data_IF_604301515649
#
_entry.id   IF_604301515649
#
_cell.length_a   1.000
_cell.length_b   1.000
_cell.length_c   1.000
_cell.angle_alpha   90.00
_cell.angle_beta   90.00
_cell.angle_gamma   90.00
#
_symmetry.space_group_name_H-M   'P 1'
#
loop_
_entity.id
_entity.type
_entity.pdbx_description
1 polymer ?
#
# COMPACT_ATOMS: atom_id res chain seq x y z
N UNK A 1 -0.11 -9.05 21.91
CA UNK A 1 1.30 -7.81 21.26
C UNK A 1 2.22 -8.33 21.97
N UNK A 2 2.85 -7.85 22.95
CA UNK A 2 4.28 -8.13 23.37
C UNK A 2 4.64 -9.45 23.14
N UNK A 3 3.96 -10.28 24.27
CA UNK A 3 4.19 -11.64 24.13
C UNK A 3 4.05 -12.37 23.07
N UNK A 4 4.00 -11.62 21.59
CA UNK A 4 3.95 -12.09 20.65
C UNK A 4 5.48 -12.61 20.20
N UNK A 5 6.62 -11.77 20.86
CA UNK A 5 7.86 -11.63 20.39
C UNK A 5 8.61 -12.58 20.99
N UNK A 6 8.02 -13.66 21.27
CA UNK A 6 8.16 -15.19 21.98
C UNK A 6 9.16 -15.10 23.39
N UNK A 7 9.69 -14.30 23.77
CA UNK A 7 11.07 -14.05 25.19
C UNK A 7 9.66 -13.23 26.10
N UNK A 8 10.06 -13.46 27.40
CA UNK A 8 9.57 -12.31 28.30
C UNK A 8 10.37 -11.17 28.08
N UNK A 9 11.49 -11.62 28.39
CA UNK A 9 12.65 -10.41 28.21
C UNK A 9 12.48 -9.45 26.76
N UNK A 10 12.12 -9.61 26.16
CA UNK A 10 11.57 -8.82 24.66
C UNK A 10 10.11 -7.85 25.17
N UNK A 11 9.30 -8.48 26.48
CA UNK A 11 7.86 -7.64 26.47
C UNK A 11 8.41 -5.93 26.58
N UNK A 12 9.19 -6.23 28.08
CA UNK A 12 9.45 -4.70 28.47
C UNK A 12 10.32 -3.77 27.22
N UNK A 13 10.94 -4.24 26.33
CA UNK A 13 11.47 -3.69 25.18
C UNK A 13 10.68 -2.92 24.58
N UNK A 14 10.01 -4.24 24.06
CA UNK A 14 8.77 -3.99 23.08
C UNK A 14 7.59 -2.59 23.31
N UNK A 15 7.14 -2.61 24.26
CA UNK A 15 6.34 -1.85 25.11
C UNK A 15 6.91 -0.81 25.13
N UNK A 16 8.25 -0.32 25.75
CA UNK A 16 9.14 0.78 25.41
C UNK A 16 8.98 1.31 23.95
N UNK A 17 8.91 0.26 23.25
CA UNK A 17 9.09 0.71 22.14
C UNK A 17 8.46 1.48 21.50
N UNK A 18 7.02 1.06 21.48
CA UNK A 18 5.85 1.66 20.90
C UNK A 18 5.34 2.65 22.22
N UNK A 19 5.65 2.45 23.46
CA UNK A 19 5.54 4.36 24.19
C UNK A 19 6.54 4.97 23.28
N UNK A 20 7.67 4.64 22.84
CA UNK A 20 8.31 5.81 22.33
C UNK A 20 7.66 6.59 20.84
N UNK A 21 7.53 5.37 20.54
CA UNK A 21 6.70 6.04 18.95
C UNK A 21 5.46 7.03 19.47
N UNK A 22 4.73 6.75 20.31
CA UNK A 22 3.61 7.12 20.97
C UNK A 22 3.63 8.50 21.32
N UNK A 23 5.02 8.50 22.00
CA UNK A 23 5.61 10.01 23.04
C UNK A 23 5.97 11.18 21.99
N UNK A 24 5.40 12.42 22.45
CA UNK A 24 5.30 13.47 21.63
C UNK A 24 7.03 14.01 21.17
N UNK A 25 7.01 14.01 20.19
CA UNK A 25 8.70 14.59 19.52
C UNK A 25 8.70 14.60 17.89
N UNK A 26 9.86 15.26 17.55
CA UNK A 26 9.47 15.41 16.23
C UNK A 26 10.63 14.08 15.69
N UNK A 27 11.76 13.58 16.40
CA UNK A 27 12.38 12.19 15.88
C UNK A 27 12.32 11.30 16.56
N UNK A 28 11.71 10.36 15.70
CA UNK A 28 11.42 8.45 16.25
C UNK A 28 12.41 7.64 16.22
N UNK A 29 14.01 7.90 16.05
CA UNK A 29 14.78 7.41 16.58
C UNK A 29 15.42 6.56 17.44
N UNK A 30 15.55 5.51 17.47
CA UNK A 30 15.80 4.87 18.87
C UNK A 30 16.46 5.37 20.02
N UNK A 31 17.56 6.82 20.20
CA UNK A 31 18.23 7.40 20.84
C UNK A 31 17.26 8.38 21.37
N UNK A 32 16.40 9.17 20.76
CA UNK A 32 15.95 10.09 21.01
C UNK A 32 14.24 9.27 21.86
N UNK A 33 13.90 8.07 21.27
CA UNK A 33 12.70 7.40 22.19
C UNK A 33 13.38 7.39 23.17
N UNK A 34 14.28 6.54 23.12
CA UNK A 34 14.88 6.02 24.83
C UNK A 34 15.17 7.12 25.50
N UNK A 35 15.91 8.24 25.35
CA UNK A 35 15.74 9.20 26.12
C UNK A 35 14.23 9.71 26.41
N UNK A 36 13.32 9.41 25.98
CA UNK A 36 11.70 10.01 26.05
C UNK A 36 10.97 8.97 27.25
N UNK A 37 11.05 7.60 26.88
CA UNK A 37 10.98 6.40 28.04
C UNK A 37 11.68 5.82 28.85
N UNK A 38 13.00 6.77 29.09
CA UNK A 38 14.10 6.47 30.65
C UNK A 38 14.85 7.58 30.42
N UNK A 39 14.43 8.92 30.74
CA UNK A 39 15.21 9.77 30.93
C UNK A 39 16.71 9.75 31.83
N UNK A 40 16.49 9.15 32.91
CA UNK A 40 17.24 8.86 33.69
C UNK A 40 18.87 8.01 33.58
N UNK A 41 17.91 7.26 32.22
CA UNK A 41 18.98 6.22 32.24
C UNK A 41 19.10 5.70 30.40
N UNK A 42 19.32 6.65 29.77
CA UNK A 42 19.15 6.96 28.32
C UNK A 42 20.34 5.62 27.68
N UNK A 43 21.28 5.45 28.19
CA UNK A 43 22.32 4.93 27.61
C UNK A 43 21.58 3.04 27.29
N UNK A 44 20.87 2.93 28.80
CA UNK A 44 20.52 1.49 28.91
C UNK A 44 19.32 1.15 27.79
N UNK A 45 18.24 2.29 28.23
CA UNK A 45 17.33 2.28 27.20
C UNK A 45 17.79 1.78 25.52
N UNK A 46 18.81 3.20 25.00
CA UNK A 46 19.06 2.66 23.80
C UNK A 46 20.02 1.42 23.80
N UNK A 47 20.09 0.76 24.30
CA UNK A 47 20.74 -0.54 23.89
C UNK A 47 19.93 -1.61 24.12
N UNK A 48 18.83 -1.07 24.55
CA UNK A 48 17.66 -2.30 24.93
C UNK A 48 17.05 -2.28 23.37
N UNK A 49 16.55 -1.00 23.31
CA UNK A 49 15.73 -0.46 22.25
C UNK A 49 16.45 -0.98 20.90
N UNK A 50 17.97 -0.73 20.71
CA UNK A 50 18.54 -1.04 19.64
C UNK A 50 18.49 -2.49 19.49
N UNK A 51 18.83 -3.50 20.51
CA UNK A 51 18.83 -4.60 20.71
C UNK A 51 17.79 -5.46 20.21
N UNK A 52 16.34 -4.95 20.78
CA UNK A 52 14.98 -5.46 19.94
C UNK A 52 14.45 -5.21 18.43
N UNK A 53 14.93 -4.04 17.84
CA UNK A 53 14.82 -4.23 16.77
C UNK A 53 15.73 -4.67 15.85
N UNK A 54 16.93 -4.49 16.13
CA UNK A 54 18.23 -4.98 15.09
C UNK A 54 18.50 -6.35 15.03
N UNK A 55 18.49 -6.99 16.58
CA UNK A 55 19.03 -8.06 16.29
C UNK A 55 18.16 -9.44 16.79
N UNK A 56 17.60 -8.77 17.73
CA UNK A 56 16.38 -10.01 18.52
C UNK A 56 15.52 -10.92 17.59
N UNK A 57 15.63 -12.13 17.80
CA UNK A 57 15.33 -13.31 17.18
C UNK A 57 13.57 -13.25 17.02
N UNK A 58 12.73 -12.33 16.97
CA UNK A 58 11.43 -12.67 17.37
C UNK A 58 10.73 -12.46 15.60
N UNK A 59 9.54 -12.64 15.60
CA UNK A 59 8.74 -12.78 14.28
C UNK A 59 7.90 -11.81 13.91
N UNK A 60 8.10 -11.18 13.08
CA UNK A 60 7.87 -9.23 12.54
C UNK A 60 6.21 -10.14 12.16
N UNK A 61 6.46 -11.49 11.84
CA UNK A 61 4.62 -11.91 10.93
C UNK A 61 4.22 -12.15 12.23
N UNK A 62 4.64 -13.29 13.67
CA UNK A 62 3.78 -13.26 14.94
C UNK A 62 3.45 -12.01 15.36
N UNK A 63 4.26 -11.10 15.59
CA UNK A 63 3.80 -9.87 16.08
C UNK A 63 2.97 -9.21 15.07
N UNK A 64 2.51 -8.94 13.70
CA UNK A 64 1.95 -8.37 13.08
C UNK A 64 0.44 -9.37 12.98
N UNK A 65 0.23 -10.37 12.94
CA UNK A 65 -0.56 -11.34 13.86
C UNK A 65 -1.64 -10.89 15.25
N UNK A 66 -0.52 -10.91 16.27
CA UNK A 66 -1.30 -10.36 17.46
C UNK A 66 -1.37 -9.23 17.02
N UNK A 67 -0.71 -8.18 16.32
CA UNK A 67 -1.65 -6.38 16.20
C UNK A 67 -3.24 -6.76 15.55
N UNK A 68 -3.21 -7.71 14.73
CA UNK A 68 -4.54 -7.95 13.97
C UNK A 68 -5.90 -8.51 14.66
N UNK A 69 -5.30 -9.67 15.84
CA UNK A 69 -6.25 -10.06 16.68
C UNK A 69 -6.30 -9.26 17.45
N UNK A 70 -6.10 -7.85 18.02
CA UNK A 70 -6.43 -6.91 18.71
C UNK A 70 -7.36 -6.04 17.89
N UNK A 71 -7.07 -5.86 16.73
CA UNK A 71 -7.22 -4.06 15.83
C UNK A 71 -8.49 -4.93 15.27
N UNK A 72 -8.89 -5.75 13.94
CA UNK A 72 -9.50 -6.15 13.05
C UNK A 72 -11.52 -6.15 14.02
N UNK A 73 -11.38 -6.78 15.18
CA UNK A 73 -12.32 -6.54 16.33
C UNK A 73 -13.11 -5.48 16.16
N UNK A 74 -12.18 -4.64 16.67
CA UNK A 74 -12.92 -3.38 17.03
C UNK A 74 -13.09 -2.50 15.95
N UNK A 75 -12.47 -2.88 14.43
CA UNK A 75 -12.60 -2.36 13.00
C UNK A 75 -13.97 -2.88 12.87
N UNK A 76 -14.65 -4.64 12.62
CA UNK A 76 -15.80 -4.73 12.45
C UNK A 76 -16.55 -4.93 12.93
N UNK A 77 -16.53 -3.72 14.55
CA UNK A 77 -18.17 -3.71 15.52
C UNK A 77 -18.23 -2.29 14.55
N UNK A 78 -17.50 -1.88 13.71
CA UNK A 78 -18.12 -0.37 13.53
C UNK A 78 -18.45 -0.47 11.39
N UNK A 79 -18.41 -1.82 11.28
CA UNK A 79 -18.89 -2.24 9.67
C UNK A 79 -17.63 -3.28 9.28
N UNK A 80 -18.37 -3.54 8.09
CA UNK A 80 -17.38 -4.37 7.72
C UNK A 80 -16.10 -4.03 6.35
N UNK A 81 -15.18 -4.97 6.07
CA UNK A 81 -13.86 -4.81 4.97
C UNK A 81 -14.61 -4.75 3.94
N UNK A 82 -14.65 -3.43 3.13
CA UNK A 82 -14.96 -2.89 2.06
C UNK A 82 -14.27 -3.19 0.97
N UNK A 83 -12.69 -3.26 1.55
CA UNK A 83 -11.16 -2.98 0.06
C UNK A 83 -10.29 -3.41 1.14
N UNK A 84 -9.71 -4.37 0.20
CA UNK A 84 -8.12 -4.42 0.35
C UNK A 84 -7.51 -3.70 -0.54
N UNK A 85 -6.83 -2.55 0.04
CA UNK A 85 -5.87 -1.80 -0.92
C UNK A 85 -4.05 -2.18 -0.70
N UNK A 86 -3.61 -2.25 -2.26
CA UNK A 86 -2.55 -2.47 -2.22
C UNK A 86 -1.86 -1.51 -2.79
N UNK A 87 -0.49 -0.86 -2.21
CA UNK A 87 0.33 -0.05 -2.22
C UNK A 87 1.78 -0.09 -1.90
N UNK A 88 2.83 0.98 -2.61
CA UNK A 88 3.99 0.89 -2.12
C UNK A 88 4.44 2.56 -1.44
N UNK A 89 5.35 2.40 -0.57
CA UNK A 89 5.82 3.88 0.16
C UNK A 89 7.54 3.55 -0.19
N UNK A 90 8.05 4.83 -0.35
CA UNK A 90 8.95 5.06 -0.69
C UNK A 90 9.91 5.80 0.48
N UNK A 91 10.91 5.37 0.90
CA UNK A 91 11.85 5.69 1.87
C UNK A 91 13.31 6.72 1.52
N UNK A 92 13.25 7.86 1.14
CA UNK A 92 14.62 8.50 0.91
C UNK A 92 15.84 7.86 1.67
N UNK A 93 17.11 7.74 1.17
CA UNK A 93 18.68 7.16 1.89
C UNK A 93 19.37 7.87 1.36
N UNK A 94 20.59 8.27 1.90
CA UNK A 94 22.14 8.80 1.18
C UNK A 94 22.78 7.52 1.55
N UNK A 95 23.67 7.32 0.22
CA UNK A 95 24.65 6.45 0.14
C UNK A 95 23.80 4.83 -0.02
N UNK A 96 24.52 3.80 -0.53
CA UNK A 96 24.62 2.35 -0.94
C UNK A 96 24.71 1.42 -0.10
N UNK A 97 24.41 1.58 1.30
CA UNK A 97 24.52 0.81 1.96
C UNK A 97 23.15 -0.28 3.13
N UNK A 98 22.40 0.70 2.64
CA UNK A 98 21.12 0.28 3.15
C UNK A 98 20.37 -0.77 2.44
N UNK A 99 19.77 -1.86 2.98
CA UNK A 99 19.05 -2.57 2.41
C UNK A 99 18.28 -2.25 1.12
N UNK A 100 18.21 -3.03 0.03
CA UNK A 100 17.15 -2.60 -1.02
C UNK A 100 17.51 -1.13 -1.27
N UNK A 101 18.09 -0.43 -1.17
CA UNK A 101 18.69 1.01 -1.29
C UNK A 101 18.74 1.18 -3.15
N UNK A 102 18.41 2.12 -3.67
CA UNK A 102 18.58 2.02 -5.37
C UNK A 102 18.16 3.29 -5.84
N UNK A 103 18.18 3.84 -6.85
CA UNK A 103 17.88 5.16 -7.72
C UNK A 103 16.50 4.42 -7.84
N UNK A 104 15.13 4.69 -7.62
CA UNK A 104 13.91 4.27 -8.27
C UNK A 104 13.11 5.17 -7.97
N UNK A 105 11.88 5.33 -8.22
CA UNK A 105 10.72 5.90 -7.82
C UNK A 105 10.09 6.12 -6.93
N UNK A 106 10.35 7.42 -5.76
CA UNK A 106 9.83 7.45 -4.74
C UNK A 106 8.44 8.14 -4.42
N UNK A 107 7.59 7.54 -4.31
CA UNK A 107 6.59 8.16 -4.05
C UNK A 107 6.39 9.61 -2.99
N UNK A 108 7.42 9.29 -1.58
CA UNK A 108 7.41 10.62 -1.18
C UNK A 108 7.71 11.58 -1.78
N UNK A 109 8.96 11.61 -2.48
CA UNK A 109 9.44 13.24 -3.41
C UNK A 109 8.60 12.95 -4.60
N UNK A 110 7.84 11.99 -5.07
CA UNK A 110 6.85 12.35 -6.50
C UNK A 110 8.30 12.45 -7.95
N UNK A 111 9.54 11.23 -7.78
CA UNK A 111 10.49 11.51 -8.67
C UNK A 111 11.47 10.18 -7.87
N UNK A 112 12.43 9.63 -9.29
CA UNK A 112 13.64 9.33 -8.91
C UNK A 112 14.46 9.41 -8.26
N UNK A 113 14.89 8.86 -6.98
CA UNK A 113 15.66 9.11 -6.05
C UNK A 113 16.08 7.85 -5.23
N UNK A 114 17.16 8.02 -5.07
CA UNK A 114 17.69 6.88 -3.86
C UNK A 114 16.95 6.44 -2.89
N UNK A 115 16.25 5.24 -3.00
CA UNK A 115 15.67 5.22 -1.72
C UNK A 115 14.86 4.00 -1.50
N UNK A 116 14.91 3.29 -0.86
CA UNK A 116 14.16 1.92 -0.05
C UNK A 116 12.35 1.93 -0.42
N UNK A 117 11.91 0.94 -1.58
CA UNK A 117 10.49 0.95 -1.10
C UNK A 117 9.95 -0.39 -0.76
N UNK A 118 8.50 -0.14 0.01
CA UNK A 118 7.96 -1.22 0.79
C UNK A 118 6.74 -1.82 0.12
N UNK A 119 6.21 -2.68 -0.13
CA UNK A 119 5.07 -2.86 -0.30
C UNK A 119 3.86 -3.26 0.76
N UNK A 120 2.61 -2.74 0.27
CA UNK A 120 2.12 -3.20 1.61
C UNK A 120 0.81 -3.73 1.17
N UNK A 121 -0.20 -4.56 1.91
CA UNK A 121 -1.89 -4.79 1.96
C UNK A 121 -2.37 -4.02 3.31
N UNK A 122 -3.41 -3.44 2.71
CA UNK A 122 -4.48 -2.33 3.94
C UNK A 122 -5.55 -3.04 3.76
N UNK A 123 -6.02 -3.31 4.54
CA UNK A 123 -7.79 -3.66 5.02
C UNK A 123 -8.72 -2.75 5.38
N UNK A 124 -9.72 -2.33 5.00
CA UNK A 124 -10.30 -0.56 4.84
C UNK A 124 -11.71 -1.35 5.29
N UNK A 125 -12.32 -0.58 6.28
CA UNK A 125 -13.56 0.03 6.72
C UNK A 125 -14.25 1.06 5.74
N UNK A 126 -15.57 1.78 5.84
CA UNK A 126 -15.64 3.21 5.06
C UNK A 126 -14.87 4.19 6.51
N UNK A 127 -14.33 3.79 7.37
CA UNK A 127 -14.42 4.44 8.09
C UNK A 127 -12.68 4.45 8.79
N UNK A 128 -12.28 3.29 8.80
CA UNK A 128 -11.18 3.28 8.98
C UNK A 128 -9.76 2.07 8.58
N UNK A 129 -8.68 1.82 8.53
CA UNK A 129 -7.82 1.67 7.34
C UNK A 129 -7.29 0.89 8.31
N UNK A 130 -5.76 -0.29 8.34
CA UNK A 130 -4.98 -0.95 8.81
C UNK A 130 -3.67 -1.65 7.75
N UNK A 131 -2.42 -1.47 7.88
CA UNK A 131 -2.05 -2.37 7.10
C UNK A 131 -1.50 -4.07 7.64
N UNK A 132 -2.18 -4.74 6.91
CA UNK A 132 -2.06 -6.22 7.47
C UNK A 132 -0.98 -6.93 6.68
N UNK A 133 0.06 -6.25 5.46
CA UNK A 133 1.52 -7.13 5.69
C UNK A 133 1.78 -5.81 4.95
N UNK A 134 3.20 -5.83 5.83
CA UNK A 134 4.22 -4.38 5.15
C UNK A 134 5.39 -5.38 5.00
N UNK A 135 6.36 -5.67 3.18
CA UNK A 135 7.39 -6.50 2.68
C UNK A 135 8.16 -5.31 2.17
N UNK A 136 9.95 -4.83 2.50
CA UNK A 136 10.57 -4.18 2.20
C UNK A 136 10.96 -5.18 0.42
N UNK A 137 10.44 -4.02 -0.67
CA UNK A 137 10.95 -4.83 -1.76
C UNK A 137 12.59 -4.33 -1.89
N UNK A 138 13.09 -5.92 -2.36
CA UNK A 138 14.50 -5.69 -2.69
C UNK A 138 15.16 -6.14 -4.20
N UNK A 139 15.19 -4.93 -4.87
CA UNK A 139 15.26 -4.96 -6.20
C UNK A 139 16.44 -6.04 -6.77
N UNK A 140 16.17 -6.20 -7.88
CA UNK A 140 17.06 -7.75 -8.28
C UNK A 140 18.26 -7.26 -8.43
N UNK A 141 19.21 -5.98 -8.74
CA UNK A 141 20.55 -5.32 -8.53
C UNK A 141 20.80 -6.14 -7.15
N UNK A 142 20.04 -6.35 -6.08
CA UNK A 142 20.22 -6.37 -4.78
C UNK A 142 20.03 -7.84 -4.41
N UNK A 143 19.00 -8.31 -5.22
CA UNK A 143 19.09 -10.07 -4.82
C UNK A 143 20.02 -10.85 -5.26
N UNK A 144 20.68 -10.16 -6.42
CA UNK A 144 21.48 -10.84 -7.14
C UNK A 144 23.05 -10.43 -6.45
N UNK A 145 23.23 -9.54 -5.01
CA UNK A 145 24.74 -9.13 -4.64
C UNK A 145 24.80 -9.93 -3.52
N UNK A 146 25.02 -10.90 -3.90
CA UNK A 146 25.77 -12.07 -2.28
C UNK A 146 26.49 -11.17 -1.24
N UNK A 147 27.43 -10.58 -1.08
CA UNK A 147 27.81 -9.66 -0.68
C UNK A 147 27.06 -8.47 0.17
N UNK A 148 26.32 -7.53 -0.66
CA UNK A 148 25.49 -7.07 0.00
C UNK A 148 24.28 -6.86 0.88
N UNK A 149 23.88 -8.97 0.46
CA UNK A 149 22.75 -9.32 0.83
C UNK A 149 23.39 -10.14 2.22
N UNK A 150 24.06 -10.37 2.47
CA UNK A 150 25.06 -10.90 3.69
C UNK A 150 25.23 -9.57 4.57
N UNK A 151 26.10 -9.05 4.20
CA UNK A 151 25.96 -7.52 5.02
C UNK A 151 24.55 -6.87 5.86
N UNK A 152 23.54 -7.39 4.74
CA UNK A 152 22.12 -6.87 5.37
C UNK A 152 21.53 -7.68 6.18
N UNK A 153 22.06 -8.79 6.08
CA UNK A 153 21.17 -9.82 6.72
C UNK A 153 19.83 -10.20 6.26
N UNK A 154 20.19 -10.21 5.13
CA UNK A 154 19.02 -10.56 3.78
C UNK A 154 18.84 -12.08 3.90
N UNK A 155 17.89 -12.77 4.56
CA UNK A 155 17.12 -13.88 4.36
C UNK A 155 17.34 -14.89 2.78
N UNK A 156 18.33 -16.26 3.41
CA UNK A 156 17.99 -17.09 1.88
C UNK A 156 17.26 -16.80 0.93
N UNK A 157 16.27 -17.58 1.39
CA UNK A 157 15.41 -17.59 1.11
C UNK A 157 14.20 -16.74 0.15
N UNK A 158 14.79 -15.31 0.51
CA UNK A 158 14.78 -14.04 -0.57
C UNK A 158 15.27 -13.94 -1.36
N UNK A 159 14.16 -14.37 -2.55
CA UNK A 159 15.18 -14.06 -4.08
C UNK A 159 14.26 -12.52 -4.84
N UNK A 160 14.78 -12.60 -5.46
CA UNK A 160 13.96 -11.12 -6.61
C UNK A 160 12.37 -11.51 -6.72
N UNK A 161 11.34 -10.59 -6.35
CA UNK A 161 10.02 -10.45 -6.70
C UNK A 161 9.82 -9.12 -7.14
N UNK A 162 8.97 -8.66 -7.95
CA UNK A 162 8.57 -7.99 -8.49
C UNK A 162 7.30 -7.03 -7.29
N UNK A 163 7.41 -5.71 -7.40
CA UNK A 163 6.22 -5.73 -6.22
C UNK A 163 4.70 -6.19 -6.44
N UNK A 164 4.19 -6.21 -7.98
CA UNK A 164 3.09 -6.99 -7.76
C UNK A 164 2.90 -8.71 -7.05
N UNK A 165 4.21 -9.35 -7.52
CA UNK A 165 4.64 -10.22 -6.90
C UNK A 165 4.48 -10.29 -5.38
N UNK A 166 4.80 -9.65 -5.25
CA UNK A 166 4.85 -9.25 -3.22
C UNK A 166 3.72 -9.21 -2.70
N UNK A 167 2.68 -8.21 -3.69
CA UNK A 167 1.67 -8.09 -3.30
C UNK A 167 0.44 -9.11 -3.60
N UNK A 168 0.58 -9.98 -4.74
CA UNK A 168 -0.17 -11.53 -4.49
C UNK A 168 -0.02 -12.03 -3.46
N UNK A 169 1.33 -12.45 -2.97
CA UNK A 169 2.01 -12.95 -2.17
C UNK A 169 1.17 -12.75 -0.17
N UNK A 170 1.00 -11.12 -0.06
CA UNK A 170 1.00 -10.81 0.35
C UNK A 170 -1.02 -10.63 0.80
N UNK A 171 -2.06 -10.96 -0.35
CA UNK A 171 -3.24 -11.36 -0.58
C UNK A 171 -3.42 -12.52 -0.50
N UNK A 172 -2.74 -13.33 -1.00
CA UNK A 172 -3.05 -14.97 -0.34
C UNK A 172 -2.61 -15.14 1.00
N UNK A 173 -1.56 -14.56 1.76
CA UNK A 173 -1.55 -15.16 3.47
C UNK A 173 -2.53 -14.41 4.01
N UNK A 174 -3.12 -13.11 3.53
CA UNK A 174 -4.35 -12.80 3.97
C UNK A 174 -5.51 -13.31 4.09
N UNK A 175 -5.79 -14.11 3.17
CA UNK A 175 -6.62 -15.32 2.20
C UNK A 175 -6.78 -16.42 3.69
N UNK A 176 -5.11 -17.24 3.43
CA UNK A 176 -4.96 -18.19 4.73
C UNK A 176 -5.02 -17.45 5.91
N UNK A 177 -5.10 -16.59 6.69
CA UNK A 177 -5.53 -15.83 7.85
C UNK A 177 -7.11 -16.03 7.92
N UNK A 178 -8.10 -15.76 7.12
CA UNK A 178 -9.18 -15.63 7.20
C UNK A 178 -9.54 -14.16 7.30
N UNK A 179 -8.67 -13.41 6.65
CA UNK A 179 -9.62 -12.09 6.81
C UNK A 179 -10.64 -12.00 6.08
N UNK A 180 -11.53 -10.80 6.09
CA UNK A 180 -12.77 -10.66 5.32
C UNK A 180 -12.27 -10.02 4.32
N UNK A 181 -12.80 -10.78 3.09
CA UNK A 181 -12.47 -9.97 1.79
C UNK A 181 -13.35 -8.80 1.53
N UNK A 182 -12.54 -8.45 0.71
CA UNK A 182 -13.33 -6.55 0.19
C UNK A 182 -12.57 -6.33 -1.71
N UNK A 183 -13.38 -5.45 -2.08
CA UNK A 183 -13.00 -5.47 -3.48
C UNK A 183 -11.24 -4.64 -3.55
N UNK A 184 -10.41 -5.11 -4.32
CA UNK A 184 -8.89 -4.78 -4.77
C UNK A 184 -8.75 -3.51 -4.78
N UNK A 185 -8.18 -2.70 -4.23
CA UNK A 185 -7.92 -1.56 -5.14
C UNK A 185 -6.56 -0.90 -5.19
N UNK A 186 -5.82 -0.76 -6.55
CA UNK A 186 -4.22 -0.47 -6.24
C UNK A 186 -4.27 0.95 -7.29
N UNK A 187 -3.49 1.65 -7.03
CA UNK A 187 -2.91 2.97 -8.22
C UNK A 187 -2.45 2.05 -9.93
N UNK A 188 -2.18 2.85 -11.00
CA UNK A 188 -1.91 2.20 -11.90
C UNK A 188 -0.02 1.58 -12.19
N UNK A 189 0.60 1.72 -10.69
CA UNK A 189 1.71 1.24 -11.03
C UNK A 189 1.46 -0.75 -10.78
N UNK A 190 0.23 -1.13 -10.27
CA UNK A 190 -0.18 -2.29 -10.22
C UNK A 190 -0.82 -2.96 -11.34
N UNK A 191 -1.98 -1.83 -11.39
CA UNK A 191 -2.99 -1.97 -12.34
C UNK A 191 -2.69 -2.32 -13.79
N UNK A 192 -1.84 -1.74 -14.04
CA UNK A 192 -1.34 -1.56 -15.57
C UNK A 192 -0.77 -3.18 -16.12
N UNK A 193 -0.52 -3.98 -14.95
CA UNK A 193 0.22 -4.93 -14.95
C UNK A 193 -1.08 -6.53 -15.45
N UNK A 194 -1.19 -6.81 -16.29
CA UNK A 194 -2.23 -7.66 -16.52
C UNK A 194 -2.50 -8.90 -15.90
N UNK A 195 -1.04 -9.47 -15.70
CA UNK A 195 -0.55 -10.68 -14.58
C UNK A 195 -1.09 -10.63 -13.65
N UNK A 196 -1.08 -9.71 -12.90
CA UNK A 196 -1.79 -9.18 -11.55
C UNK A 196 -3.54 -8.93 -11.82
N UNK A 197 -3.89 -8.27 -12.52
CA UNK A 197 -5.51 -8.41 -12.95
C UNK A 197 -5.96 -9.76 -12.92
N UNK A 198 -5.34 -10.42 -13.42
CA UNK A 198 -5.46 -12.16 -14.14
C UNK A 198 -5.33 -12.81 -12.62
N UNK A 199 -4.15 -12.89 -12.14
CA UNK A 199 -4.28 -13.45 -10.63
C UNK A 199 -4.95 -13.05 -10.01
N UNK A 200 -5.85 -11.88 -9.43
CA UNK A 200 -6.78 -11.60 -8.91
C UNK A 200 -8.25 -12.09 -9.71
N UNK A 201 -7.99 -12.19 -10.53
CA UNK A 201 -9.67 -12.80 -11.27
C UNK A 201 -9.20 -14.63 -10.86
N UNK A 202 -8.07 -14.92 -11.18
CA UNK A 202 -7.99 -16.39 -10.68
C UNK A 202 -8.38 -16.80 -9.41
N UNK A 203 -8.12 -15.87 -8.44
CA UNK A 203 -8.64 -15.92 -7.35
C UNK A 203 -10.46 -15.26 -6.93
N UNK A 204 -11.13 -15.55 -7.86
CA UNK A 204 -12.10 -14.46 -7.64
C UNK A 204 -12.25 -13.63 -6.79
N UNK A 205 -11.20 -12.44 -6.49
CA UNK A 205 -11.48 -11.21 -6.37
C UNK A 205 -12.04 -10.14 -7.30
N UNK A 206 -12.89 -9.14 -6.38
CA UNK A 206 -13.01 -8.29 -7.92
C UNK A 206 -12.34 -7.49 -7.13
N UNK A 207 -12.16 -6.30 -8.42
CA UNK A 207 -10.78 -5.08 -8.49
C UNK A 207 -11.47 -3.83 -8.74
N UNK A 208 -10.83 -3.13 -8.28
CA UNK A 208 -10.78 -1.59 -9.00
C UNK A 208 -9.49 -1.21 -9.24
N UNK A 209 -8.93 -1.08 -10.35
CA UNK A 209 -7.33 -0.94 -10.80
C UNK A 209 -7.14 0.36 -11.19
N UNK A 210 -6.89 1.52 -10.68
CA UNK A 210 -6.23 2.43 -11.73
C UNK A 210 -4.82 2.11 -12.41
N UNK A 211 -5.34 2.91 -13.84
CA UNK A 211 -4.72 2.26 -14.89
C UNK A 211 -4.07 3.46 -15.69
N UNK A 212 -2.85 3.47 -16.38
CA UNK A 212 -2.63 4.38 -17.17
C UNK A 212 -3.27 4.68 -18.68
N UNK A 213 -3.47 6.03 -18.99
CA UNK A 213 -3.80 6.45 -20.57
C UNK A 213 -4.16 5.74 -21.56
N UNK A 214 -2.44 5.07 -21.74
CA UNK A 214 -2.06 4.14 -22.75
C UNK A 214 -2.68 2.72 -23.20
N UNK A 215 -2.93 2.33 -21.70
CA UNK A 215 -3.68 1.03 -21.30
C UNK A 215 -4.32 0.66 -22.84
N UNK A 216 -4.76 -0.07 -23.43
CA UNK A 216 -5.59 -0.29 -24.39
C UNK A 216 -6.55 -1.09 -24.79
N UNK A 217 -8.30 -0.91 -25.24
CA UNK A 217 -9.06 -1.56 -24.90
C UNK A 217 -9.77 -1.49 -26.18
N UNK A 218 -10.50 -2.67 -26.12
CA UNK A 218 -11.69 -2.69 -27.64
C UNK A 218 -13.27 -1.84 -27.28
N UNK A 219 -13.18 -1.20 -27.74
CA UNK A 219 -14.70 -0.17 -27.70
C UNK A 219 -15.89 -0.85 -27.07
N UNK A 220 -16.88 -0.39 -27.08
CA UNK A 220 -18.07 -1.58 -26.36
C UNK A 220 -19.02 -1.91 -27.56
N UNK A 221 -18.81 -2.69 -27.72
CA UNK A 221 -19.26 -3.59 -29.05
C UNK A 221 -18.46 -4.47 -30.35
N UNK A 222 -16.99 -3.76 -29.88
CA UNK A 222 -16.05 -4.18 -30.91
C UNK A 222 -15.28 -5.64 -29.89
N UNK A 223 -14.33 -6.50 -31.17
CA UNK A 223 -13.53 -7.47 -30.19
C UNK A 223 -12.69 -7.29 -31.22
N UNK A 224 -11.41 -8.73 -30.92
CA UNK A 224 -10.59 -9.24 -31.81
C UNK A 224 -11.11 -10.19 -32.91
N UNK A 225 -10.70 -10.35 -33.87
CA UNK A 225 -11.54 -11.14 -35.07
C UNK A 225 -11.31 -12.50 -34.30
N UNK A 226 -12.53 -13.67 -34.42
CA UNK A 226 -12.17 -15.64 -34.04
C UNK A 226 -10.81 -16.00 -35.07
N UNK A 227 -10.66 -17.25 -34.57
CA UNK A 227 -9.66 -17.34 -35.56
C UNK A 227 -10.50 -18.37 -37.03
N UNK A 228 -9.52 -18.02 -38.20
CA UNK A 228 -10.27 -18.30 -39.45
C UNK A 228 -10.60 -19.47 -39.29
N UNK A 229 -11.77 -19.98 -39.77
CA UNK A 229 -12.05 -21.36 -40.08
C UNK A 229 -11.30 -22.32 -40.67
N UNK A 230 -11.25 -23.36 -40.10
CA UNK A 230 -9.83 -24.57 -40.89
C UNK A 230 -10.23 -24.63 -41.90
N UNK A 231 -8.85 -24.59 -42.78
CA UNK A 231 -9.05 -25.68 -44.32
C UNK A 231 -8.70 -26.91 -44.24
N UNK A 232 -8.17 -27.51 -43.61
CA UNK A 232 -7.61 -28.90 -43.98
C UNK A 232 -6.04 -29.12 -44.11
N UNK A 233 -4.91 -28.34 -43.51
CA UNK A 233 -3.87 -28.83 -44.49
C UNK A 233 -3.21 -28.18 -43.02
N UNK A 234 -2.49 -29.00 -41.87
CA UNK A 234 -1.58 -27.97 -40.74
C UNK A 234 -2.63 -28.33 -39.46
N UNK A 235 -2.01 -27.59 -38.59
CA UNK A 235 -2.47 -26.91 -37.20
C UNK A 235 -3.48 -25.96 -37.12
N UNK A 236 -4.81 -26.31 -36.27
CA UNK A 236 -6.18 -25.86 -36.55
C UNK A 236 -5.53 -23.94 -36.27
N UNK A 237 -5.76 -22.79 -36.92
CA UNK A 237 -5.86 -21.65 -36.24
C UNK A 237 -6.51 -21.56 -34.98
N UNK A 238 -5.74 -21.10 -33.92
CA UNK A 238 -6.44 -21.05 -32.41
C UNK A 238 -6.48 -19.77 -31.98
N UNK A 239 -6.03 -19.09 -32.63
CA UNK A 239 -5.45 -17.54 -31.91
C UNK A 239 -6.47 -16.21 -32.72
N UNK A 240 -6.92 -15.46 -31.73
CA UNK A 240 -7.71 -14.66 -32.05
C UNK A 240 -6.42 -13.25 -33.16
N UNK A 241 -7.59 -12.93 -34.15
CA UNK A 241 -6.79 -11.71 -35.76
C UNK A 241 -6.72 -10.37 -34.79
N UNK A 242 -5.76 -9.64 -35.59
CA UNK A 242 -6.21 -8.05 -35.55
C UNK A 242 -6.02 -8.05 -37.23
N UNK A 243 -6.80 -6.78 -37.69
CA UNK A 243 -6.47 -6.18 -39.20
C UNK A 243 -6.89 -4.58 -38.81
N UNK A 244 -6.73 -3.95 -40.21
CA UNK A 244 -6.57 -2.70 -40.51
C UNK A 244 -8.08 -2.29 -39.74
N UNK A 245 -9.04 -3.04 -39.70
CA UNK A 245 -10.58 -2.57 -39.10
C UNK A 245 -10.93 -3.06 -37.48
N UNK A 246 -9.99 -3.99 -36.98
CA UNK A 246 -10.23 -4.38 -35.33
C UNK A 246 -8.89 -4.27 -34.95
N UNK A 247 -8.81 -2.57 -34.27
CA UNK A 247 -8.02 -2.68 -33.73
C UNK A 247 -7.93 -1.74 -32.03
N UNK A 248 -7.66 -2.02 -31.16
CA UNK A 248 -7.86 -1.79 -30.13
C UNK A 248 -6.95 -0.42 -30.07
N UNK A 249 -8.21 0.64 -29.50
CA UNK A 249 -7.96 1.97 -28.98
C UNK A 249 -7.08 2.10 -27.73
N UNK A 250 -6.00 2.99 -27.22
CA UNK A 250 -5.85 3.79 -26.54
C UNK A 250 -7.31 4.06 -25.33
N UNK A 251 -7.07 4.23 -23.96
CA UNK A 251 -7.90 4.48 -23.01
C UNK A 251 -8.48 5.84 -23.19
N UNK A 252 -7.20 6.50 -23.64
CA UNK A 252 -7.31 8.57 -24.07
C UNK A 252 -8.22 8.53 -24.96
N UNK A 253 -7.89 7.75 -26.06
CA UNK A 253 -8.71 8.07 -27.55
C UNK A 253 -9.78 7.39 -27.15
N UNK A 254 -10.32 6.41 -26.40
CA UNK A 254 -11.58 6.04 -26.24
C UNK A 254 -12.93 7.27 -25.43
N UNK A 255 -11.87 7.88 -24.58
CA UNK A 255 -12.46 8.33 -23.41
C UNK A 255 -12.61 9.79 -24.27
N UNK A 256 -11.70 10.74 -25.17
CA UNK A 256 -12.11 11.64 -25.86
C UNK A 256 -13.25 11.33 -26.99
N UNK A 257 -13.62 10.44 -27.56
CA UNK A 257 -14.86 10.10 -28.76
C UNK A 257 -15.65 10.13 -28.02
N UNK A 258 -15.83 9.54 -26.41
CA UNK A 258 -17.16 9.42 -26.24
C UNK A 258 -18.31 10.83 -25.84
N UNK A 259 -19.18 10.59 -26.37
CA UNK A 259 -20.29 11.79 -26.67
C UNK A 259 -20.66 12.72 -25.32
N UNK A 260 -20.72 13.71 -25.14
CA UNK A 260 -20.57 14.61 -24.04
C UNK A 260 -21.60 13.87 -22.95
N UNK A 261 -22.64 13.87 -23.28
CA UNK A 261 -24.00 13.07 -22.50
C UNK A 261 -23.84 12.18 -21.44
N UNK A 262 -22.47 11.07 -21.93
CA UNK A 262 -22.09 9.70 -20.98
C UNK A 262 -21.48 10.46 -19.95
N UNK A 263 -21.21 11.49 -19.96
CA UNK A 263 -19.87 12.40 -18.92
C UNK A 263 -21.03 12.75 -17.61
N UNK A 264 -21.07 12.36 -16.52
CA UNK A 264 -21.87 12.32 -15.32
C UNK A 264 -21.31 13.77 -14.30
N UNK A 265 -21.74 14.31 -13.89
CA UNK A 265 -21.30 14.94 -12.40
C UNK A 265 -21.36 13.97 -11.40
N UNK A 266 -20.58 13.40 -10.40
CA UNK A 266 -20.88 12.43 -9.41
C UNK A 266 -20.07 13.46 -8.35
N UNK A 267 -20.56 13.51 -6.74
CA UNK A 267 -20.14 13.62 -5.81
C UNK A 267 -19.66 12.43 -5.05
N UNK A 268 -18.54 12.39 -4.56
CA UNK A 268 -18.33 11.16 -3.57
C UNK A 268 -17.74 11.08 -2.09
N UNK A 269 -17.97 12.47 -1.70
CA UNK A 269 -17.45 12.48 -0.19
C UNK A 269 -17.30 14.15 -0.26
N UNK A 270 -17.07 14.91 1.51
CA UNK A 270 -17.14 15.59 1.93
C UNK A 270 -15.63 16.18 2.28
N UNK A 271 -14.84 16.97 1.20
CA UNK A 271 -13.92 17.38 1.90
C UNK A 271 -13.71 18.55 2.86
N UNK A 272 -12.10 18.70 3.07
CA UNK A 272 -11.97 19.79 4.05
C UNK A 272 -12.70 21.25 4.07
N UNK A 273 -12.79 21.28 2.78
CA UNK A 273 -13.13 23.01 2.72
C UNK A 273 -14.68 22.62 1.32
N UNK A 274 -14.76 21.86 0.59
CA UNK A 274 -16.19 21.57 -0.49
C UNK A 274 -16.37 20.16 -0.51
N UNK A 275 -17.26 19.72 -0.35
CA UNK A 275 -17.82 18.51 -1.56
C UNK A 275 -16.80 18.31 -2.97
N UNK A 276 -16.26 16.64 -2.91
CA UNK A 276 -15.70 16.58 -3.59
C UNK A 276 -16.26 16.09 -5.04
N UNK A 277 -16.15 16.86 -6.05
CA UNK A 277 -17.01 16.39 -7.35
C UNK A 277 -16.32 16.73 -8.56
N UNK A 278 -16.68 15.68 -9.73
CA UNK A 278 -15.71 15.54 -10.66
C UNK A 278 -16.83 15.20 -11.55
N UNK A 279 -16.29 14.85 -13.29
CA UNK A 279 -17.15 14.50 -14.44
C UNK A 279 -16.41 12.91 -14.45
N UNK A 280 -17.62 11.85 -14.59
CA UNK A 280 -17.53 10.96 -15.07
C UNK A 280 -17.88 9.79 -15.95
N UNK A 281 -17.27 9.14 -16.56
CA UNK A 281 -18.39 8.22 -17.19
C UNK A 281 -17.92 6.46 -17.18
N UNK A 282 -18.24 5.88 -17.51
CA UNK A 282 -18.67 4.57 -17.47
C UNK A 282 -18.63 3.84 -18.35
N UNK A 283 -17.60 2.75 -18.84
CA UNK A 283 -18.53 2.01 -20.35
C UNK A 283 -18.12 0.80 -19.61
N UNK A 284 -18.65 -0.34 -20.06
CA UNK A 284 -18.47 -2.04 -20.57
C UNK A 284 -17.44 -2.33 -21.81
N UNK A 285 -16.15 -2.87 -21.90
CA UNK A 285 -15.38 -2.79 -22.66
C UNK A 285 -14.05 -4.19 -22.16
N UNK A 286 -13.54 -4.28 -22.97
CA UNK A 286 -12.60 -5.37 -22.91
C UNK A 286 -11.31 -4.82 -22.98
N UNK A 287 -10.26 -5.12 -21.90
CA UNK A 287 -8.72 -4.53 -22.01
C UNK A 287 -8.35 -5.58 -23.24
N UNK A 288 -7.90 -4.91 -23.52
CA UNK A 288 -6.97 -5.52 -24.89
C UNK A 288 -5.42 -5.35 -24.78
N UNK A 289 -5.00 -6.78 -24.56
CA UNK A 289 -3.46 -7.07 -24.03
C UNK A 289 -3.36 -8.75 -24.53
N UNK A 290 -2.29 -8.38 -25.50
CA UNK A 290 -1.60 -9.72 -26.25
C UNK A 290 -3.05 -10.79 -26.64
N UNK A 291 -4.06 -9.84 -27.06
CA UNK A 291 -5.14 -11.19 -28.16
C UNK A 291 -5.07 -11.83 -28.30
N UNK A 292 -3.86 -11.32 -29.42
CA UNK A 292 -3.66 -12.34 -30.39
C UNK A 292 -2.71 -13.57 -30.18
N UNK A 293 -2.70 -13.76 -29.14
CA UNK A 293 -1.57 -14.86 -28.40
C UNK A 293 -2.96 -15.72 -27.53
N UNK A 294 -4.40 -15.04 -27.37
CA UNK A 294 -5.59 -16.09 -26.92
C UNK A 294 -6.74 -16.52 -27.49
N UNK A 295 -7.00 -17.46 -27.25
CA UNK A 295 -8.37 -18.43 -28.13
C UNK A 295 -9.27 -17.72 -27.88
N UNK A 296 -9.71 -16.72 -26.60
CA UNK A 296 -11.15 -16.38 -26.11
C UNK A 296 -10.41 -14.37 -25.92
N UNK A 297 -11.59 -13.85 -26.46
CA UNK A 297 -11.54 -12.27 -25.52
C UNK A 297 -11.33 -12.38 -24.11
N UNK A 298 -10.59 -11.00 -23.51
CA UNK A 298 -10.70 -10.98 -22.19
C UNK A 298 -12.49 -10.56 -22.16
N UNK A 299 -12.82 -10.77 -20.75
CA UNK A 299 -14.00 -10.49 -19.78
C UNK A 299 -14.24 -9.13 -20.31
N UNK A 300 -15.65 -8.93 -20.06
CA UNK A 300 -16.03 -7.46 -20.00
C UNK A 300 -15.99 -7.03 -18.27
N UNK A 301 -15.10 -5.88 -18.72
CA UNK A 301 -14.90 -4.96 -17.34
C UNK A 301 -15.38 -3.58 -17.41
N UNK A 302 -15.53 -2.83 -16.09
CA UNK A 302 -16.11 -1.72 -16.10
C UNK A 302 -14.51 -0.46 -16.69
N UNK A 303 -14.93 -0.05 -17.61
CA UNK A 303 -13.83 0.87 -17.96
C UNK A 303 -14.18 2.52 -16.62
N UNK A 304 -14.05 2.67 -16.34
CA UNK A 304 -14.75 4.23 -15.48
C UNK A 304 -13.32 5.41 -15.39
N UNK A 305 -13.62 6.57 -16.30
CA UNK A 305 -13.10 7.50 -16.98
C UNK A 305 -13.55 8.85 -16.02
N UNK A 306 -12.34 9.45 -15.58
CA UNK A 306 -12.53 10.86 -14.72
C UNK A 306 -12.21 12.29 -15.78
N UNK A 307 -13.18 12.95 -15.78
CA UNK A 307 -12.65 14.07 -16.54
C UNK A 307 -13.00 15.12 -15.73
N UNK A 308 -12.06 15.99 -14.57
CA UNK A 308 -12.44 17.14 -14.05
C UNK A 308 -12.99 18.62 -14.85
N UNK A 309 -13.33 19.07 -14.13
CA UNK A 309 -14.11 20.41 -14.41
C UNK A 309 -12.66 21.44 -14.75
N UNK A 310 -13.04 22.14 -15.93
CA UNK A 310 -11.74 23.05 -16.72
C UNK A 310 -10.29 22.35 -17.29
N UNK A 311 -10.23 20.84 -17.01
CA UNK A 311 -9.26 20.66 -17.70
C UNK A 311 -9.74 20.01 -19.34
N UNK A 312 -8.41 20.45 -19.64
CA UNK A 312 -8.49 20.13 -21.19
C UNK A 312 -8.97 18.65 -21.89
N UNK A 313 -8.39 17.41 -21.18
CA UNK A 313 -8.64 16.04 -21.19
C UNK A 313 -8.91 15.31 -19.90
N UNK A 314 -9.40 14.55 -20.11
CA UNK A 314 -9.39 13.29 -18.92
C UNK A 314 -8.23 12.49 -18.50
N UNK A 315 -8.00 12.23 -17.22
CA UNK A 315 -6.56 12.95 -16.39
C UNK A 315 -6.80 11.47 -15.48
N UNK A 316 -8.13 10.47 -15.13
CA UNK A 316 -8.02 8.99 -14.30
C UNK A 316 -8.31 8.18 -14.60
N UNK A 317 -8.05 7.43 -14.51
CA UNK A 317 -8.78 5.81 -15.49
C UNK A 317 -8.84 4.53 -14.37
N UNK A 318 -9.83 3.73 -14.69
CA UNK A 318 -9.74 2.70 -13.54
C UNK A 318 -10.46 1.19 -14.91
N UNK A 319 -10.00 0.50 -14.50
CA UNK A 319 -10.86 -0.80 -15.05
C UNK A 319 -11.04 -1.55 -13.52
N UNK A 320 -12.40 -1.91 -14.16
CA UNK A 320 -13.29 -2.95 -12.63
C UNK A 320 -13.59 -4.23 -12.70
N UNK A 321 -13.86 -5.20 -12.69
CA UNK A 321 -14.68 -6.01 -12.17
C UNK A 321 -16.08 -6.86 -11.46
N UNK A 322 -16.34 -5.31 -10.84
CA UNK A 322 -17.35 -5.34 -10.18
C UNK A 322 -19.06 -5.69 -11.13
N UNK A 323 -19.99 -6.06 -10.39
CA UNK A 323 -21.04 -6.16 -11.71
C UNK A 323 -21.47 -5.45 -12.23
N UNK A 324 -21.64 -6.43 -13.45
CA UNK A 324 -22.29 -5.54 -14.30
C UNK A 324 -23.46 -4.50 -14.19
N UNK A 325 -24.36 -4.46 -12.96
CA UNK A 325 -25.56 -3.84 -12.67
C UNK A 325 -25.08 -2.73 -11.68
N UNK A 326 -23.38 -2.88 -11.10
CA UNK A 326 -23.01 -1.44 -10.65
C UNK A 326 -23.18 -0.14 -10.94
N UNK A 327 -23.78 0.86 -10.43
CA UNK A 327 -24.11 2.41 -10.08
C UNK A 327 -22.60 2.71 -10.78
N UNK A 328 -22.94 3.57 -11.13
CA UNK A 328 -21.43 4.90 -11.60
C UNK A 328 -21.32 5.74 -10.13
N UNK A 329 -22.14 6.02 -9.43
CA UNK A 329 -21.56 6.24 -8.26
C UNK A 329 -20.86 5.41 -7.43
N UNK A 330 -21.41 4.17 -7.34
CA UNK A 330 -20.49 2.83 -6.52
C UNK A 330 -19.19 2.74 -7.08
N UNK A 331 -19.39 3.01 -8.43
CA UNK A 331 -17.66 2.62 -9.44
C UNK A 331 -17.22 3.93 -8.70
N UNK A 332 -17.46 5.21 -8.61
CA UNK A 332 -16.69 6.12 -8.27
C UNK A 332 -16.06 5.75 -7.13
N UNK A 333 -17.05 5.60 -5.80
CA UNK A 333 -17.03 5.31 -4.17
C UNK A 333 -15.91 4.46 -4.23
N UNK A 334 -16.19 3.66 -4.97
CA UNK A 334 -14.46 2.53 -4.76
C UNK A 334 -13.25 3.01 -5.27
N UNK A 335 -13.83 3.67 -6.78
CA UNK A 335 -11.83 4.14 -6.96
C UNK A 335 -11.16 5.11 -6.18
N UNK A 336 -12.26 5.94 -5.48
CA UNK A 336 -11.61 6.94 -4.70
C UNK A 336 -11.64 6.71 -3.45
N UNK A 337 -12.38 5.27 -2.71
CA UNK A 337 -11.92 5.14 -1.47
C UNK A 337 -10.47 4.69 -1.36
N UNK A 338 -8.77 4.36 -2.23
CA UNK A 338 -7.74 4.09 -2.14
C UNK A 338 -7.32 5.10 -1.17
N UNK A 339 -7.80 6.15 -1.83
CA UNK A 339 -7.58 7.68 -1.00
C UNK A 339 -6.81 7.16 0.98
N UNK A 340 -8.12 6.77 1.31
CA UNK A 340 -7.82 6.42 2.93
C UNK A 340 -6.62 6.07 3.55
N UNK A 341 -5.73 5.16 2.60
CA UNK A 341 -4.30 4.78 2.70
C UNK A 341 -3.39 5.43 2.70
N UNK A 342 -3.80 6.51 1.91
CA UNK A 342 -2.26 7.97 2.11
C UNK A 342 -2.92 8.78 3.40
N UNK A 343 -3.73 8.83 3.77
CA UNK A 343 -3.62 8.90 5.33
C UNK A 343 -2.80 8.48 6.41
N UNK A 344 -3.45 7.31 5.90
CA UNK A 344 -2.47 6.01 7.03
C UNK A 344 -1.00 6.19 6.75
N UNK A 345 -0.58 6.21 6.09
CA UNK A 345 0.66 6.71 5.90
C UNK A 345 1.40 8.25 5.77
N UNK A 346 0.79 8.71 5.74
CA UNK A 346 1.32 10.07 6.31
C UNK A 346 1.23 9.91 8.01
N UNK A 347 0.41 9.35 8.94
CA UNK A 347 0.54 9.41 9.77
C UNK A 347 1.24 8.28 10.41
N UNK A 348 1.30 7.55 9.85
CA UNK A 348 2.47 6.47 10.51
C UNK A 348 4.23 7.03 9.82
N UNK A 349 4.20 7.59 8.63
CA UNK A 349 5.87 8.79 8.89
C UNK A 349 6.06 10.14 8.81
N UNK A 350 4.66 10.49 9.78
CA UNK A 350 4.94 11.98 9.86
C UNK A 350 4.72 11.75 11.98
N UNK A 351 3.93 10.93 11.96
CA UNK A 351 3.63 10.61 13.39
C UNK A 351 4.23 9.85 14.46
N UNK A 352 4.05 8.36 13.48
CA UNK A 352 4.38 7.64 14.62
C UNK A 352 5.82 7.13 13.89
N UNK A 353 6.35 8.03 12.72
CA UNK A 353 7.96 7.55 12.47
C UNK A 353 8.89 6.65 11.47
N UNK A 354 7.52 5.60 10.92
CA UNK A 354 8.07 4.76 10.13
C UNK A 354 9.47 5.14 9.11
N UNK A 355 9.31 6.51 8.92
CA UNK A 355 10.75 6.95 8.04
C UNK A 355 11.77 7.04 8.80
N UNK A 356 11.66 7.23 10.09
CA UNK A 356 12.71 7.47 11.32
C UNK A 356 13.90 6.30 11.45
N UNK A 357 13.55 5.09 10.58
CA UNK A 357 14.44 4.23 10.85
C UNK A 357 16.01 4.20 10.56
N UNK A 358 16.73 4.38 10.76
CA UNK A 358 18.37 4.72 10.83
C UNK A 358 19.64 3.38 10.27
N UNK A 359 19.09 2.34 10.80
CA UNK A 359 19.62 1.01 10.60
C UNK A 359 19.69 0.42 8.76
N UNK A 360 20.54 0.13 9.02
CA UNK A 360 20.78 -0.34 7.27
C UNK A 360 20.67 -2.30 7.39
N UNK A 361 19.76 -3.09 8.33
CA UNK A 361 19.25 -4.46 7.82
C UNK A 361 18.43 -4.68 7.58
N UNK A 362 18.05 -6.04 6.83
CA UNK A 362 17.01 -6.90 6.62
C UNK A 362 15.99 -6.70 7.63
N UNK A 363 16.19 -7.14 9.04
CA UNK A 363 15.13 -7.50 9.99
C UNK A 363 14.93 -6.41 10.93
N UNK A 364 16.08 -5.35 11.07
CA UNK A 364 15.84 -3.95 11.19
C UNK A 364 14.74 -3.46 11.16
N UNK A 365 14.51 -3.08 9.56
CA UNK A 365 13.25 -2.24 8.94
C UNK A 365 12.11 -2.96 9.03
N UNK A 366 12.03 -4.26 8.58
CA UNK A 366 10.71 -5.34 9.17
C UNK A 366 10.52 -5.02 10.35
N UNK A 367 11.14 -4.85 11.44
CA UNK A 367 10.88 -5.31 12.98
C UNK A 367 10.46 -3.52 13.19
N UNK A 368 11.27 -2.64 12.86
CA UNK A 368 10.96 -0.95 12.90
C UNK A 368 9.29 -1.20 12.37
N UNK A 369 8.98 -1.07 11.24
CA UNK A 369 8.08 -0.91 10.59
C UNK A 369 6.61 -2.20 11.18
N UNK A 370 6.98 -3.14 11.78
CA UNK A 370 6.06 -3.61 12.51
C UNK A 370 5.91 -3.17 13.93
N UNK A 371 6.39 -2.35 14.66
CA UNK A 371 6.34 -1.76 15.86
C UNK A 371 5.81 -0.68 15.22
N UNK A 372 5.70 0.35 14.18
CA UNK A 372 5.29 1.30 13.84
C UNK A 372 3.59 0.98 13.35
N UNK A 373 3.38 -0.21 12.78
CA UNK A 373 2.09 -0.93 12.61
C UNK A 373 1.29 -1.11 14.30
N UNK A 374 2.09 -1.74 14.86
CA UNK A 374 1.27 -1.95 16.19
C UNK A 374 1.31 -0.73 16.86
N UNK A 375 1.55 0.34 16.56
CA UNK A 375 1.21 1.63 17.75
C UNK A 375 0.58 2.37 16.84
N UNK A 376 0.08 2.06 15.33
CA UNK A 376 -0.49 3.12 15.27
C UNK A 376 -1.90 1.91 15.12
N UNK A 377 -1.87 0.51 14.76
CA UNK A 377 -3.46 -0.02 15.09
C UNK A 377 -3.73 0.09 16.54
N UNK A 378 -2.88 0.27 17.96
CA UNK A 378 -3.78 0.93 18.45
C UNK A 378 -4.38 2.19 18.57
N UNK A 379 -3.71 3.00 18.02
CA UNK A 379 -4.49 4.10 17.52
C UNK A 379 -5.64 4.10 16.87
N UNK A 380 -5.95 3.15 15.89
CA UNK A 380 -6.89 2.49 14.67
C UNK A 380 -8.04 1.98 15.96
N UNK A 381 -7.99 0.84 16.76
CA UNK A 381 -8.44 0.49 17.68
C UNK A 381 -9.36 1.05 18.92
N UNK A 382 -8.18 2.16 19.27
CA UNK A 382 -8.86 3.13 20.31
C UNK A 382 -9.94 4.45 19.64
N UNK A 383 -9.57 4.87 18.14
CA UNK A 383 -10.86 5.36 17.37
C UNK A 383 -12.11 4.96 17.53
N UNK A 384 -11.95 3.31 17.40
CA UNK A 384 -12.79 2.88 16.58
C UNK A 384 -13.44 2.03 17.93
N UNK A 385 -12.98 2.12 19.35
CA UNK A 385 -14.00 1.77 20.50
C UNK A 385 -14.55 3.17 21.12
N UNK A 386 -14.24 4.14 21.03
CA UNK A 386 -14.16 5.55 20.96
C UNK A 386 -14.79 6.35 19.98
N UNK A 387 -16.39 6.99 20.13
CA UNK A 387 -16.48 7.96 19.18
C UNK A 387 -15.75 9.24 18.59
N UNK A 388 -15.06 10.02 17.91
CA UNK A 388 -14.39 11.16 18.01
C UNK A 388 -15.63 12.43 18.80
N UNK A 389 -16.70 12.35 19.07
CA UNK A 389 -17.37 13.18 19.55
C UNK A 389 -17.60 12.90 21.10
N UNK A 390 -16.50 11.89 21.52
CA UNK A 390 -16.87 11.28 23.12
C UNK A 390 -15.80 12.15 23.79
N UNK A 391 -16.38 13.21 24.36
CA UNK A 391 -15.62 14.54 25.78
C UNK A 391 -14.87 13.31 26.81
N UNK A 392 -13.86 12.58 26.40
CA UNK A 392 -13.37 12.04 27.72
C UNK A 392 -12.92 13.38 27.75
N UNK A 393 -12.67 13.50 29.37
CA UNK A 393 -12.75 14.81 30.37
C UNK A 393 -11.02 15.10 29.95
N UNK A 394 -10.31 15.98 30.20
CA UNK A 394 -9.39 16.29 30.24
C UNK A 394 -8.00 15.20 30.61
N UNK A 395 -7.72 14.68 29.65
CA UNK A 395 -6.77 13.24 30.24
C UNK A 395 -5.45 14.41 30.46
N UNK A 396 -4.72 14.79 31.48
CA UNK A 396 -3.32 15.05 32.02
C UNK A 396 -2.42 14.01 31.74
N UNK A 397 -2.04 13.68 30.10
CA UNK A 397 -0.91 12.80 30.01
C UNK A 397 0.50 13.63 30.72
N UNK A 398 0.83 13.32 31.34
CA UNK A 398 2.39 14.09 32.29
C UNK A 398 3.57 12.86 30.74
N UNK A 399 3.60 14.25 30.61
CA UNK A 399 4.90 13.96 29.70
C UNK A 399 6.17 13.61 30.28
N UNK A 400 6.87 12.68 29.61
CA UNK A 400 8.45 12.59 30.49
C UNK A 400 9.38 13.58 29.99
N UNK A 401 10.05 14.43 30.60
CA UNK A 401 10.44 15.37 30.69
C UNK A 401 12.05 14.65 30.20
N UNK A 402 12.15 15.07 29.22
CA UNK A 402 13.99 14.92 28.51
C UNK A 402 14.55 15.82 28.80
N UNK A 403 16.01 15.06 29.81
CA UNK A 403 16.67 16.16 30.48
C UNK A 403 17.37 17.02 29.37
N UNK A 404 17.30 18.42 30.09
CA UNK A 404 17.89 19.54 29.15
C UNK A 404 19.34 19.92 28.98
N UNK A 405 20.41 18.31 29.11
CA UNK A 405 21.36 18.53 28.35
C UNK A 405 21.61 17.02 27.70
N UNK A 406 20.65 16.54 27.49
CA UNK A 406 20.33 15.39 26.55
C UNK A 406 20.70 16.12 24.63
N UNK A 407 21.49 15.50 24.34
CA UNK A 407 21.54 16.01 23.20
C UNK A 407 21.38 14.37 22.01
N UNK A 408 20.70 14.51 21.26
CA UNK A 408 20.91 13.27 20.36
C UNK A 408 22.65 13.19 19.44
N UNK A 409 22.75 11.84 19.29
CA UNK A 409 24.56 11.95 18.59
C UNK A 409 23.64 12.62 17.28
N UNK A 410 24.56 13.14 16.55
CA UNK A 410 25.04 13.30 15.49
C UNK A 410 23.93 14.83 15.30
N UNK A 411 23.03 14.94 16.36
CA UNK A 411 22.55 16.72 15.80
C UNK A 411 24.05 18.06 15.91
N UNK A 412 23.70 18.78 14.85
CA UNK A 412 24.41 20.05 15.31
C UNK A 412 24.64 20.52 16.34
N UNK A 413 26.12 21.13 16.37
CA UNK A 413 25.88 21.54 18.21
C UNK A 413 25.39 23.26 17.65
N UNK A 414 24.45 23.03 18.92
CA UNK A 414 23.84 24.08 19.30
C UNK A 414 24.79 25.53 19.00
N UNK A 415 24.51 26.35 17.99
CA UNK A 415 24.69 27.67 18.23
C UNK A 415 25.00 28.45 19.10
N UNK A 416 26.09 28.79 19.90
CA UNK A 416 26.24 29.35 21.02
C UNK A 416 25.57 30.90 20.83
N UNK A 417 24.56 31.13 21.61
CA UNK A 417 24.07 32.30 21.08
C UNK A 417 24.87 34.14 21.46
#
# INVERSE_FOLDING_TARGET
MAKAAGHADRSIPLRNYCTGLLLPGERKSVEPMAARVSPDNVRRAHQSLHHLVADAPWSDEAVMDSVLDSVLPAMLDRGPIIAWVVDDTGFPKKGQASVGVTRQYCGQVGKQENCRVAVSLSVTTEASSIPVAFRLYLPEVWANDTRRRQNAGVPAEIAFQSKPEIALAQIRRARERGIPEGVVLADAGYGNDTGFRTALTNLDLLYVMGIMSTVTVWKPGEGPQPAPPYKGLGRPPRLLQRDEKHRPVSVKELALSLPAEVWKKVVWREGVKKKLRSRFAAVRDRPAHRDYWRAQPHAEEWLLMEWPVGELQPSKYWLSTLPANTTLTELVRMAKHRWIIERDYQELKQELGLGHFEGRGWRGFHHHATLCIAAYGFLVAERNRFSPSARVGKIKFQLPQVPSHFHPRGSRPRRAA
#
